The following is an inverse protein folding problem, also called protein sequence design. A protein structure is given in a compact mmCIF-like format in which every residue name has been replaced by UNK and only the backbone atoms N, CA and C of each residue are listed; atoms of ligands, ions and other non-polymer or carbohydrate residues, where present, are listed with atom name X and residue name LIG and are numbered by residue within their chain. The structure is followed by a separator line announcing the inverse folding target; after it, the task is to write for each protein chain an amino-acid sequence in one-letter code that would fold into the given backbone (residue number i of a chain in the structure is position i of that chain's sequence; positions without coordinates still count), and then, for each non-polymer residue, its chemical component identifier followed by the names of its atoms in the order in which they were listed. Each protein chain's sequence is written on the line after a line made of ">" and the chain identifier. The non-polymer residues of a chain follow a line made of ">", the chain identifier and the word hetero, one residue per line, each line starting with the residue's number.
data_IF_645928538121
#
_entry.id   IF_645928538121
#
_cell.length_a   1.000
_cell.length_b   1.000
_cell.length_c   1.000
_cell.angle_alpha   90.00
_cell.angle_beta   90.00
_cell.angle_gamma   90.00
#
_symmetry.space_group_name_H-M   'P 1'
#
loop_
_entity.id
_entity.type
_entity.pdbx_description
1 polymer ?
#
# COMPACT_ATOMS: atom_id res chain seq x y z
N UNK A 1 25.66 6.04 15.81
CA UNK A 1 25.84 4.32 16.15
C UNK A 1 25.57 4.79 18.04
N UNK A 2 24.22 5.09 19.08
CA UNK A 2 24.03 4.60 19.60
C UNK A 2 23.34 3.22 20.13
N UNK A 3 24.63 2.62 21.05
CA UNK A 3 24.05 1.58 21.61
C UNK A 3 22.99 1.51 22.68
N UNK A 4 21.43 1.25 22.39
CA UNK A 4 20.64 1.32 23.55
C UNK A 4 20.91 -0.02 24.42
N UNK A 5 21.22 0.24 26.03
CA UNK A 5 21.48 -0.52 26.72
C UNK A 5 20.31 -1.11 26.74
N UNK A 6 19.62 -2.44 26.89
CA UNK A 6 18.75 -3.12 27.82
C UNK A 6 18.44 -3.44 29.59
N UNK A 7 17.93 -2.30 30.47
CA UNK A 7 18.16 -2.83 31.68
C UNK A 7 17.27 -3.53 32.29
N UNK A 8 17.56 -4.80 32.50
CA UNK A 8 16.74 -6.29 33.09
C UNK A 8 16.88 -5.57 34.64
N UNK A 9 15.41 -5.25 35.33
CA UNK A 9 14.92 -5.02 36.88
C UNK A 9 14.63 -6.54 37.16
N UNK A 10 15.32 -7.49 38.13
CA UNK A 10 14.33 -8.49 38.91
C UNK A 10 13.41 -8.12 40.19
N UNK A 11 12.30 -7.73 40.09
CA UNK A 11 11.45 -7.43 41.26
C UNK A 11 10.48 -8.75 41.20
N UNK A 12 11.60 -9.74 42.18
CA UNK A 12 10.17 -11.01 42.83
C UNK A 12 9.75 -10.88 43.87
N UNK A 13 8.50 -10.49 44.11
CA UNK A 13 7.27 -9.96 45.07
C UNK A 13 6.95 -11.50 44.98
N UNK A 14 7.12 -12.24 46.10
CA UNK A 14 6.42 -13.46 46.57
C UNK A 14 4.89 -13.48 47.41
N UNK A 15 3.65 -13.77 46.63
CA UNK A 15 2.70 -14.70 47.47
C UNK A 15 1.79 -15.50 47.04
N UNK A 16 2.03 -16.77 47.81
CA UNK A 16 1.42 -18.15 46.92
C UNK A 16 -0.04 -17.78 46.40
N UNK A 17 -0.67 -19.06 45.48
CA UNK A 17 -1.45 -19.46 44.97
C UNK A 17 -0.98 -20.66 44.17
N UNK A 18 -1.49 -21.62 44.09
CA UNK A 18 -0.90 -22.84 43.46
C UNK A 18 -2.24 -23.09 42.33
N UNK A 19 -1.95 -22.71 40.96
CA UNK A 19 -2.21 -23.48 39.93
C UNK A 19 -1.02 -23.27 39.04
N UNK A 20 -0.70 -24.05 38.19
CA UNK A 20 -0.02 -24.38 37.15
C UNK A 20 -0.48 -23.93 35.75
N UNK A 21 0.10 -22.87 35.52
CA UNK A 21 0.23 -22.02 33.73
C UNK A 21 1.71 -21.59 33.75
N UNK A 22 2.25 -21.84 32.89
CA UNK A 22 2.86 -21.70 32.02
C UNK A 22 3.49 -19.80 32.20
N UNK A 23 4.51 -19.45 32.48
CA UNK A 23 4.97 -17.86 32.42
C UNK A 23 4.74 -17.75 31.27
N UNK A 24 3.95 -16.91 31.30
CA UNK A 24 3.79 -15.88 30.09
C UNK A 24 4.74 -15.09 30.42
N UNK A 25 6.26 -14.71 29.58
CA UNK A 25 6.67 -13.21 29.43
C UNK A 25 6.32 -12.45 28.83
N UNK A 26 5.89 -10.98 29.15
CA UNK A 26 5.49 -9.96 28.91
C UNK A 26 6.08 -8.82 28.65
N UNK A 27 7.20 -8.74 27.51
CA UNK A 27 8.64 -7.51 27.20
C UNK A 27 7.35 -6.86 26.91
N UNK A 28 7.45 -5.60 27.71
CA UNK A 28 7.10 -4.10 27.52
C UNK A 28 8.25 -3.10 26.66
N UNK A 29 8.00 -3.04 25.58
CA UNK A 29 9.03 -1.93 24.21
C UNK A 29 8.76 -0.65 24.98
N UNK A 30 9.03 -0.35 25.82
CA UNK A 30 9.71 0.93 25.97
C UNK A 30 9.66 2.32 25.10
N UNK A 31 9.10 2.70 23.82
CA UNK A 31 9.92 3.22 22.92
C UNK A 31 9.83 4.89 23.47
N UNK A 32 11.19 5.37 23.25
CA UNK A 32 11.80 6.65 23.56
C UNK A 32 10.87 8.03 22.77
N UNK A 33 9.64 8.65 23.53
CA UNK A 33 9.06 9.45 22.93
C UNK A 33 10.08 10.61 22.48
N UNK A 34 10.92 10.59 23.09
CA UNK A 34 12.26 11.88 22.95
C UNK A 34 12.53 11.78 21.40
N UNK A 35 12.88 10.20 21.05
CA UNK A 35 13.52 10.27 19.40
C UNK A 35 12.41 10.10 18.54
N UNK A 36 11.28 10.32 18.83
CA UNK A 36 10.31 10.06 17.96
C UNK A 36 9.58 12.04 17.60
N UNK A 37 9.98 12.45 18.70
CA UNK A 37 9.50 14.17 18.28
C UNK A 37 10.78 14.73 17.62
N UNK A 38 12.13 14.57 18.02
CA UNK A 38 13.20 15.01 17.25
C UNK A 38 13.07 14.36 15.51
N UNK A 39 12.62 13.35 15.06
CA UNK A 39 12.53 13.24 14.04
C UNK A 39 11.45 13.36 12.88
N UNK A 40 10.30 13.90 13.78
CA UNK A 40 9.22 14.63 12.93
C UNK A 40 9.22 16.20 12.79
N UNK A 41 10.49 16.46 13.60
CA UNK A 41 11.23 18.30 13.99
C UNK A 41 11.41 18.54 12.56
N UNK A 42 12.53 17.30 11.97
CA UNK A 42 13.47 17.19 10.54
C UNK A 42 12.14 17.21 9.73
N UNK A 43 11.34 16.20 9.82
CA UNK A 43 10.73 16.27 8.94
C UNK A 43 9.88 17.58 8.29
N UNK A 44 9.65 18.43 9.06
CA UNK A 44 9.13 19.93 8.51
C UNK A 44 10.08 20.63 7.92
N UNK A 45 11.15 20.54 8.56
CA UNK A 45 12.09 21.33 8.40
C UNK A 45 12.78 21.14 7.00
N UNK A 46 12.46 19.69 6.38
CA UNK A 46 13.38 19.47 4.90
C UNK A 46 11.79 20.29 4.28
N UNK A 47 10.68 20.12 4.31
CA UNK A 47 9.53 20.64 3.43
C UNK A 47 10.14 22.29 3.14
N UNK A 48 10.37 22.79 4.15
CA UNK A 48 10.38 23.85 4.10
C UNK A 48 11.84 24.50 3.07
N UNK A 49 13.22 23.70 3.06
CA UNK A 49 13.95 23.49 2.81
C UNK A 49 13.85 23.41 0.78
N UNK A 50 13.02 22.48 0.48
CA UNK A 50 12.76 21.93 -0.71
C UNK A 50 11.86 23.26 -1.74
N UNK A 51 11.09 23.71 -0.52
CA UNK A 51 9.67 24.76 -1.05
C UNK A 51 11.16 25.86 -1.95
N UNK A 52 12.10 26.69 -0.67
CA UNK A 52 12.88 27.09 -0.95
C UNK A 52 13.78 27.02 -2.21
N UNK A 53 14.02 25.83 -2.48
CA UNK A 53 14.76 25.49 -3.75
C UNK A 53 14.32 25.33 -5.19
N UNK A 54 13.45 25.66 -5.21
CA UNK A 54 12.16 25.68 -6.59
C UNK A 54 11.67 26.98 -6.56
N UNK A 55 12.52 28.15 -6.64
CA UNK A 55 12.63 29.29 -6.66
C UNK A 55 13.47 30.25 -7.37
N UNK A 56 14.45 29.21 -7.68
CA UNK A 56 15.66 29.82 -8.71
C UNK A 56 15.51 29.65 -10.09
N UNK A 57 15.38 30.60 -11.00
CA UNK A 57 15.41 30.70 -12.50
C UNK A 57 16.92 30.68 -13.44
N UNK A 58 16.47 29.41 -13.95
CA UNK A 58 18.07 29.00 -14.15
C UNK A 58 19.32 29.85 -15.34
N UNK A 59 20.05 29.70 -14.70
CA UNK A 59 21.77 30.32 -15.45
C UNK A 59 21.87 29.31 -16.32
N UNK A 60 21.74 30.04 -17.95
CA UNK A 60 21.99 29.34 -19.11
C UNK A 60 23.46 29.37 -19.27
N UNK A 61 24.28 28.21 -18.95
CA UNK A 61 26.00 28.81 -19.60
C UNK A 61 26.19 28.91 -21.11
N UNK A 62 26.25 29.41 -21.32
CA UNK A 62 26.72 29.58 -23.02
C UNK A 62 27.95 28.89 -23.42
N UNK A 63 27.90 28.19 -24.47
CA UNK A 63 28.62 27.01 -25.17
C UNK A 63 29.37 27.82 -26.03
N UNK A 64 30.84 27.19 -25.87
CA UNK A 64 31.97 27.91 -26.47
C UNK A 64 31.98 27.29 -28.28
N UNK A 65 32.26 28.12 -29.32
CA UNK A 65 32.27 27.49 -30.20
C UNK A 65 34.14 27.02 -30.91
N UNK A 66 33.91 26.37 -31.63
CA UNK A 66 35.33 25.26 -32.28
C UNK A 66 35.70 26.88 -33.19
N UNK A 67 36.93 27.06 -33.31
CA UNK A 67 37.48 27.65 -34.31
C UNK A 67 38.02 26.59 -35.94
N UNK A 68 38.38 27.36 -36.89
CA UNK A 68 37.86 26.89 -38.22
C UNK A 68 39.84 26.40 -38.83
N UNK A 69 39.62 24.93 -39.57
CA UNK A 69 40.13 24.22 -40.63
C UNK A 69 41.53 24.77 -41.08
N UNK A 70 42.66 24.41 -40.93
CA UNK A 70 43.40 24.59 -41.82
C UNK A 70 43.37 23.39 -42.90
N UNK A 71 43.53 23.93 -44.14
CA UNK A 71 44.07 23.14 -45.23
C UNK A 71 45.58 22.88 -45.78
N UNK A 72 46.11 21.80 -45.32
CA UNK A 72 47.29 21.74 -46.52
C UNK A 72 47.56 20.24 -46.57
N UNK A 73 48.11 20.17 -48.02
CA UNK A 73 47.97 19.15 -49.24
C UNK A 73 49.11 18.12 -48.64
N UNK A 74 49.02 16.96 -48.20
CA UNK A 74 50.23 15.79 -48.84
C UNK A 74 49.38 14.49 -49.48
N UNK A 75 49.20 14.87 -50.20
CA UNK A 75 48.72 13.07 -51.35
C UNK A 75 49.97 12.51 -50.99
N UNK A 76 50.08 11.07 -50.46
CA UNK A 76 51.20 10.48 -50.52
C UNK A 76 51.56 9.25 -49.74
N UNK A 77 50.88 10.02 -48.33
CA UNK A 77 50.69 9.16 -47.12
C UNK A 77 49.47 9.00 -46.47
N UNK A 78 48.59 9.26 -47.03
CA UNK A 78 47.26 9.46 -46.68
C UNK A 78 46.47 7.77 -46.38
N UNK A 79 47.29 7.50 -47.31
CA UNK A 79 46.47 5.66 -47.53
C UNK A 79 46.78 4.97 -46.04
N UNK A 80 48.30 4.64 -45.92
CA UNK A 80 48.73 3.99 -44.67
C UNK A 80 48.10 4.38 -43.06
N UNK A 81 48.08 6.21 -43.48
CA UNK A 81 47.76 6.64 -42.17
C UNK A 81 45.91 6.38 -41.86
N UNK A 82 45.38 6.54 -43.17
CA UNK A 82 43.99 5.99 -42.83
C UNK A 82 43.32 4.77 -42.47
N UNK A 83 44.34 4.10 -43.10
CA UNK A 83 44.32 2.35 -42.84
C UNK A 83 44.73 2.66 -41.20
N UNK A 84 45.60 2.88 -40.49
CA UNK A 84 45.83 2.99 -39.41
C UNK A 84 45.26 3.59 -38.11
N UNK A 85 44.53 4.70 -38.99
CA UNK A 85 43.28 5.33 -38.10
C UNK A 85 41.95 4.67 -37.84
N UNK A 86 41.62 3.88 -39.31
CA UNK A 86 40.66 2.96 -39.32
C UNK A 86 40.54 1.57 -38.28
N UNK A 87 41.83 0.89 -38.16
CA UNK A 87 42.23 0.23 -37.87
C UNK A 87 42.43 0.22 -35.89
N UNK A 88 42.79 1.79 -35.57
CA UNK A 88 42.54 2.54 -34.27
C UNK A 88 41.08 2.49 -33.89
N UNK A 89 40.12 2.62 -34.83
CA UNK A 89 38.81 3.63 -34.46
C UNK A 89 38.18 1.80 -34.26
N UNK A 90 38.43 1.03 -34.45
CA UNK A 90 37.79 -0.11 -34.99
C UNK A 90 38.14 -1.23 -33.69
N UNK A 91 39.13 -1.25 -33.19
CA UNK A 91 40.06 -1.46 -31.64
C UNK A 91 39.70 -0.03 -30.35
N UNK A 92 39.82 0.65 -30.86
CA UNK A 92 38.93 2.02 -29.73
C UNK A 92 37.69 1.88 -30.09
N UNK A 93 37.05 1.32 -30.48
CA UNK A 93 35.51 0.97 -30.30
C UNK A 93 35.73 0.37 -29.05
N UNK A 94 35.83 0.43 -27.78
CA UNK A 94 35.96 -0.08 -26.48
C UNK A 94 34.63 0.16 -26.05
N UNK A 95 34.20 -1.62 -26.51
CA UNK A 95 32.44 -1.76 -25.36
C UNK A 95 31.18 -0.61 -26.01
N UNK A 96 30.47 -0.37 -27.16
CA UNK A 96 29.37 -0.26 -27.07
C UNK A 96 28.04 -0.84 -25.96
N UNK A 97 28.33 0.06 -24.97
CA UNK A 97 27.26 -1.20 -24.09
C UNK A 97 25.93 -1.64 -24.91
N UNK A 98 26.70 -3.29 -25.12
CA UNK A 98 25.98 -4.00 -25.11
C UNK A 98 24.25 -3.84 -24.80
N UNK A 99 23.44 -3.64 -25.99
CA UNK A 99 22.26 -2.97 -25.40
C UNK A 99 21.32 -4.13 -24.40
N UNK A 100 21.68 -3.86 -23.68
CA UNK A 100 21.33 -4.19 -22.27
C UNK A 100 19.79 -5.18 -21.79
N UNK A 101 20.11 -5.94 -22.32
CA UNK A 101 18.79 -7.14 -22.39
C UNK A 101 18.29 -6.38 -20.65
N UNK A 102 17.41 -5.79 -21.11
CA UNK A 102 16.47 -4.88 -19.90
C UNK A 102 16.31 -5.92 -19.20
N UNK A 103 16.21 -6.04 -18.09
CA UNK A 103 15.65 -6.96 -17.16
C UNK A 103 13.64 -6.78 -17.06
N UNK A 104 13.31 -7.82 -17.48
CA UNK A 104 11.45 -8.00 -17.94
C UNK A 104 11.38 -6.97 -16.33
N UNK A 105 10.57 -5.70 -16.82
CA UNK A 105 9.91 -5.14 -15.41
C UNK A 105 9.25 -6.34 -14.93
N UNK A 106 8.71 -6.42 -13.45
CA UNK A 106 8.21 -6.83 -12.89
C UNK A 106 6.67 -6.30 -13.08
N UNK A 107 6.01 -7.03 -13.83
CA UNK A 107 4.25 -6.24 -13.82
C UNK A 107 3.90 -6.27 -12.46
N UNK A 108 4.15 -7.17 -11.34
CA UNK A 108 3.56 -6.89 -10.19
C UNK A 108 4.24 -7.18 -9.17
N UNK A 109 4.44 -6.12 -7.79
CA UNK A 109 4.72 -6.06 -7.00
C UNK A 109 4.74 -5.52 -5.43
N UNK A 110 4.20 -6.62 -4.81
CA UNK A 110 3.63 -6.42 -3.54
C UNK A 110 4.89 -5.99 -2.06
N UNK A 111 4.91 -4.71 -2.00
CA UNK A 111 5.29 -4.14 -1.08
C UNK A 111 5.11 -4.30 0.50
N UNK A 112 3.92 -5.02 0.96
CA UNK A 112 3.81 -5.72 2.45
C UNK A 112 3.25 -4.56 2.96
N UNK A 113 3.19 -4.76 4.13
CA UNK A 113 2.51 -4.40 5.28
C UNK A 113 3.13 -3.34 6.30
N UNK A 114 2.60 -1.77 6.35
CA UNK A 114 3.39 -0.78 7.12
C UNK A 114 2.28 -0.21 7.99
N UNK A 115 2.86 0.42 9.01
CA UNK A 115 1.93 0.46 10.13
C UNK A 115 2.52 2.33 10.25
N UNK A 116 1.42 3.17 10.47
CA UNK A 116 1.75 4.36 11.22
C UNK A 116 0.68 4.56 12.78
N UNK A 117 1.45 4.03 13.43
CA UNK A 117 1.06 3.83 14.85
C UNK A 117 0.31 5.12 15.89
N UNK A 118 0.96 6.21 14.91
CA UNK A 118 0.66 7.57 15.87
C UNK A 118 -1.41 7.79 15.44
N UNK A 119 -1.74 7.33 13.75
CA UNK A 119 -3.44 6.74 13.57
C UNK A 119 -3.84 5.87 14.04
N UNK A 120 -2.91 4.69 14.54
CA UNK A 120 -3.96 3.40 14.69
C UNK A 120 -4.03 2.86 13.72
N UNK A 121 -3.22 3.24 12.25
CA UNK A 121 -3.51 3.00 10.55
C UNK A 121 -2.33 1.62 10.71
N UNK A 122 -2.85 0.48 9.58
CA UNK A 122 -2.35 -0.11 9.05
C UNK A 122 -2.00 -0.04 7.82
N UNK A 123 -1.07 -0.44 6.53
CA UNK A 123 -1.53 -0.23 4.88
C UNK A 123 -0.73 -0.96 4.42
N UNK A 124 -1.23 -1.75 3.67
CA UNK A 124 -0.72 -2.39 2.38
C UNK A 124 -0.50 -1.91 1.15
N UNK A 125 0.64 -1.64 0.59
CA UNK A 125 0.73 -1.38 -0.69
C UNK A 125 1.30 -2.35 -2.01
N UNK A 126 0.18 -2.19 -2.91
CA UNK A 126 0.68 -3.04 -4.26
C UNK A 126 1.03 -1.93 -5.15
N UNK A 127 1.53 -2.67 -6.11
CA UNK A 127 2.23 -2.03 -7.38
C UNK A 127 2.43 -2.37 -8.91
N UNK A 128 1.68 -1.77 -9.53
CA UNK A 128 1.66 -2.96 -11.01
C UNK A 128 2.01 -1.73 -11.90
N UNK A 129 2.82 -2.43 -13.16
CA UNK A 129 3.37 -1.63 -14.82
C UNK A 129 2.25 -2.34 -15.38
N UNK A 130 1.72 -1.41 -15.97
CA UNK A 130 1.05 -1.67 -17.20
C UNK A 130 1.38 -0.14 -18.26
N UNK A 131 2.05 -0.30 -19.15
CA UNK A 131 2.27 0.54 -19.71
C UNK A 131 2.62 2.34 -19.13
N UNK A 132 2.08 2.32 -17.71
CA UNK A 132 2.22 3.07 -16.98
C UNK A 132 2.39 2.45 -15.17
N UNK A 133 3.14 3.19 -14.19
CA UNK A 133 2.60 2.54 -13.19
C UNK A 133 1.25 3.04 -12.09
N UNK A 134 0.58 1.88 -11.69
CA UNK A 134 -0.48 1.79 -10.50
C UNK A 134 -0.25 1.47 -9.47
N UNK A 135 -0.78 1.64 -8.42
CA UNK A 135 -1.03 1.60 -7.13
C UNK A 135 -2.60 1.15 -6.72
N UNK A 136 -2.46 -0.05 -5.83
CA UNK A 136 -3.81 -0.57 -4.64
C UNK A 136 -3.17 -0.51 -3.70
N UNK A 137 -3.64 0.85 -2.44
CA UNK A 137 -3.21 0.85 -1.25
C UNK A 137 -4.67 0.23 -0.56
N UNK A 138 -4.44 -0.35 0.84
CA UNK A 138 -5.35 -1.27 1.39
C UNK A 138 -5.18 -0.13 2.76
N UNK A 139 -5.87 0.34 3.67
CA UNK A 139 -5.89 0.91 4.53
C UNK A 139 -6.35 0.24 5.70
N UNK A 140 -6.43 -0.08 6.84
CA UNK A 140 -6.99 -0.69 8.07
C UNK A 140 -6.66 -0.17 9.18
N UNK A 141 -7.52 -0.24 9.97
CA UNK A 141 -7.21 -0.10 11.82
C UNK A 141 -6.52 -1.29 12.20
N UNK A 142 -5.48 -0.84 12.49
CA UNK A 142 -4.38 -1.69 13.16
C UNK A 142 -5.19 -2.54 14.50
N UNK A 143 -5.40 -2.03 15.56
CA UNK A 143 -6.56 -2.42 16.52
C UNK A 143 -8.11 -2.49 15.76
N UNK A 144 -8.80 -3.57 16.50
CA UNK A 144 -10.09 -3.92 15.79
C UNK A 144 -10.92 -3.49 16.80
N UNK A 145 -10.60 -2.87 17.88
CA UNK A 145 -11.14 -2.22 18.75
C UNK A 145 -11.56 -0.43 18.53
N UNK A 146 -10.32 -0.33 17.90
CA UNK A 146 -10.58 0.90 16.40
C UNK A 146 -11.79 0.96 15.56
N UNK A 147 -12.24 -0.21 15.22
CA UNK A 147 -12.90 0.02 13.96
C UNK A 147 -14.13 1.32 14.00
N UNK A 148 -14.65 1.22 15.15
CA UNK A 148 -15.51 2.72 15.28
C UNK A 148 -15.22 3.57 14.76
N UNK A 149 -14.30 3.98 15.19
CA UNK A 149 -13.67 5.46 15.08
C UNK A 149 -13.21 5.26 13.76
N UNK A 150 -12.70 4.18 13.14
CA UNK A 150 -11.92 4.34 11.83
C UNK A 150 -13.13 5.08 10.73
N UNK A 151 -14.14 3.82 10.93
CA UNK A 151 -16.02 3.74 10.35
C UNK A 151 -16.37 5.30 9.94
N UNK A 152 -16.17 6.11 11.59
CA UNK A 152 -16.96 7.07 11.77
C UNK A 152 -15.94 8.23 10.94
N UNK A 153 -14.49 8.21 10.56
CA UNK A 153 -13.43 9.02 9.68
C UNK A 153 -13.34 8.42 8.48
N UNK A 154 -13.84 7.48 8.05
CA UNK A 154 -14.01 6.56 6.74
C UNK A 154 -15.26 7.95 6.25
N UNK A 155 -16.42 7.69 7.16
CA UNK A 155 -17.86 8.01 6.64
C UNK A 155 -18.43 9.60 6.60
N UNK A 156 -17.42 10.48 7.49
CA UNK A 156 -17.92 11.42 7.46
C UNK A 156 -16.22 12.60 8.29
N UNK A 157 -15.24 12.45 7.70
CA UNK A 157 -14.09 12.72 8.02
C UNK A 157 -14.44 14.89 8.96
N UNK A 158 -14.01 14.99 9.76
CA UNK A 158 -14.06 16.25 10.26
C UNK A 158 -13.38 17.30 9.53
N UNK A 159 -12.09 16.81 8.87
CA UNK A 159 -11.20 17.56 8.37
C UNK A 159 -10.67 16.63 6.76
N UNK A 160 -10.48 17.80 5.71
CA UNK A 160 -9.93 16.76 4.40
C UNK A 160 -8.55 15.41 5.33
N UNK A 161 -8.76 14.28 4.79
CA UNK A 161 -7.97 13.48 4.90
C UNK A 161 -6.63 13.58 3.77
N UNK A 162 -5.93 13.34 3.80
CA UNK A 162 -4.77 12.67 2.71
C UNK A 162 -3.82 11.93 3.33
N UNK A 163 -3.31 10.96 2.70
CA UNK A 163 -2.31 9.68 2.76
C UNK A 163 -1.25 10.35 1.70
N UNK A 164 -0.16 10.17 2.04
CA UNK A 164 1.08 10.45 1.09
C UNK A 164 1.74 9.05 1.11
N UNK A 165 1.77 8.19 -0.08
CA UNK A 165 2.81 7.34 -0.77
C UNK A 165 3.79 7.73 -0.29
N UNK A 166 5.04 7.38 -0.10
CA UNK A 166 6.79 6.94 -0.59
C UNK A 166 7.03 5.52 -0.83
N UNK A 167 7.90 5.63 -2.37
CA UNK A 167 8.32 4.26 -2.72
C UNK A 167 10.03 5.04 -2.35
N UNK A 168 11.07 3.98 -1.66
CA UNK A 168 12.12 4.04 -1.56
C UNK A 168 12.67 2.90 -2.05
N UNK A 169 13.99 3.75 -2.77
CA UNK A 169 15.18 2.57 -3.61
C UNK A 169 15.54 1.99 -2.40
N UNK A 170 16.51 0.87 -3.01
CA UNK A 170 17.39 -0.12 -2.06
C UNK A 170 18.21 0.78 -1.04
N UNK A 171 18.43 1.82 -1.46
CA UNK A 171 19.29 3.18 -0.55
C UNK A 171 18.37 4.10 0.52
N UNK A 172 16.94 3.43 0.46
CA UNK A 172 16.00 4.44 0.95
C UNK A 172 15.91 5.63 1.22
N UNK A 173 16.11 5.82 -0.21
CA UNK A 173 15.48 7.55 -0.66
C UNK A 173 14.72 7.16 -2.31
N UNK A 174 13.44 8.46 -1.83
CA UNK A 174 12.46 8.50 -2.22
C UNK A 174 12.81 8.40 -4.02
N UNK A 175 12.40 7.51 -4.57
CA UNK A 175 12.26 7.38 -6.07
C UNK A 175 10.87 7.63 -6.10
N UNK A 176 9.58 7.45 -5.67
CA UNK A 176 8.61 8.34 -6.35
C UNK A 176 7.32 8.84 -4.85
N UNK A 177 6.62 9.72 -5.42
CA UNK A 177 5.73 9.74 -3.94
C UNK A 177 4.48 10.31 -4.51
N UNK A 178 3.30 9.94 -4.09
CA UNK A 178 2.18 10.15 -4.10
C UNK A 178 1.13 10.81 -3.21
N UNK A 179 0.75 11.74 -2.95
CA UNK A 179 -0.77 12.42 -2.19
C UNK A 179 -1.84 11.77 -3.13
N UNK A 180 -2.82 11.46 -2.02
CA UNK A 180 -4.17 10.61 -2.06
C UNK A 180 -5.02 11.72 -1.04
N UNK A 181 -5.43 12.54 -1.94
CA UNK A 181 -6.75 13.53 -0.77
C UNK A 181 -7.76 12.83 -1.02
N UNK A 182 -8.90 12.34 0.47
CA UNK A 182 -10.34 12.04 0.48
C UNK A 182 -11.14 12.91 -0.05
N UNK A 183 -12.40 12.44 -0.28
CA UNK A 183 -12.96 13.74 0.02
C UNK A 183 -13.40 14.10 1.28
N UNK A 184 -13.69 15.17 1.42
CA UNK A 184 -14.06 16.24 2.28
C UNK A 184 -15.49 15.49 2.88
N UNK A 185 -15.98 16.80 3.95
CA UNK A 185 -17.26 16.27 4.64
C UNK A 185 -18.52 16.84 3.93
N UNK A 186 -19.23 15.52 3.92
CA UNK A 186 -20.91 15.80 3.12
C UNK A 186 -20.96 16.86 3.75
N UNK A 187 -21.58 17.95 3.13
CA UNK A 187 -22.01 19.39 3.58
C UNK A 187 -23.39 18.50 4.81
N UNK A 188 -23.33 20.06 6.03
CA UNK A 188 -24.28 19.29 7.08
C UNK A 188 -25.44 19.68 6.48
N UNK A 189 -26.46 18.52 6.06
CA UNK A 189 -27.63 18.34 6.13
C UNK A 189 -27.99 17.44 5.22
N UNK A 190 -27.07 17.09 4.33
CA UNK A 190 -27.47 15.63 3.40
C UNK A 190 -27.32 14.54 4.17
N UNK A 191 -28.23 13.84 4.88
CA UNK A 191 -28.28 12.39 5.10
C UNK A 191 -27.74 11.22 4.14
N UNK A 192 -26.22 10.83 4.25
CA UNK A 192 -25.65 9.65 3.52
C UNK A 192 -26.98 8.99 3.49
N UNK A 193 -27.42 8.38 2.39
CA UNK A 193 -28.09 7.17 1.97
C UNK A 193 -26.99 5.97 2.46
N UNK A 194 -27.20 5.34 3.29
CA UNK A 194 -26.11 4.21 3.52
C UNK A 194 -25.68 3.12 2.02
N UNK A 195 -26.47 2.95 1.68
CA UNK A 195 -26.22 2.31 0.36
C UNK A 195 -25.02 3.17 -1.04
N UNK A 196 -25.23 4.87 -0.66
CA UNK A 196 -24.29 5.40 -1.28
C UNK A 196 -22.10 5.41 -0.22
N UNK A 197 -22.48 4.27 0.76
CA UNK A 197 -21.10 4.52 1.92
C UNK A 197 -20.23 3.89 0.90
N UNK A 198 -20.55 2.97 0.59
CA UNK A 198 -20.04 1.51 -0.21
C UNK A 198 -19.64 2.08 -1.47
N UNK A 199 -20.20 2.70 -2.45
CA UNK A 199 -20.13 3.47 -3.69
C UNK A 199 -18.27 3.73 -3.88
N UNK A 200 -17.44 3.07 -5.40
CA UNK A 200 -16.44 3.76 -5.52
C UNK A 200 -16.68 5.19 -5.55
N UNK A 201 -15.87 6.06 -4.50
CA UNK A 201 -15.88 7.35 -4.98
C UNK A 201 -14.48 7.94 -5.61
N UNK A 202 -14.37 8.76 -6.85
CA UNK A 202 -13.35 9.23 -7.32
C UNK A 202 -12.86 10.69 -6.84
N UNK A 203 -11.02 10.62 -6.55
CA UNK A 203 -10.69 12.03 -6.11
C UNK A 203 -10.54 12.73 -7.41
N UNK A 204 -10.29 14.07 -6.74
CA UNK A 204 -9.45 15.31 -8.06
C UNK A 204 -8.72 14.47 -8.46
N UNK A 205 -7.65 14.15 -8.46
CA UNK A 205 -6.59 13.45 -9.15
C UNK A 205 -6.65 12.03 -9.54
N UNK A 206 -7.96 12.13 -9.96
CA UNK A 206 -8.43 10.47 -10.55
C UNK A 206 -8.33 9.40 -9.84
N UNK A 207 -7.83 9.27 -8.52
CA UNK A 207 -7.52 7.75 -7.81
C UNK A 207 -9.59 7.62 -7.26
N UNK A 208 -9.47 6.31 -7.14
CA UNK A 208 -10.99 5.53 -6.93
C UNK A 208 -10.41 5.38 -5.29
N UNK A 209 -11.38 5.51 -4.66
CA UNK A 209 -11.82 5.10 -3.13
C UNK A 209 -12.50 4.47 -3.24
N UNK A 210 -12.40 3.27 -2.27
CA UNK A 210 -13.82 2.24 -2.15
C UNK A 210 -13.67 1.65 -0.59
N UNK A 211 -15.01 2.00 0.29
CA UNK A 211 -15.14 1.73 1.56
C UNK A 211 -15.62 0.10 1.49
N UNK A 212 -14.84 -0.23 2.51
CA UNK A 212 -15.25 -1.67 2.27
C UNK A 212 -15.47 -2.34 3.43
N UNK A 213 -16.63 -3.20 3.64
CA UNK A 213 -17.79 -3.86 5.07
C UNK A 213 -16.89 -4.87 5.19
N UNK A 214 -16.80 -4.94 6.62
CA UNK A 214 -16.59 -6.13 7.66
C UNK A 214 -17.54 -7.11 7.57
N UNK A 215 -17.26 -7.89 8.24
CA UNK A 215 -18.34 -9.04 8.89
C UNK A 215 -19.83 -8.62 9.50
N UNK A 216 -19.02 -7.46 10.15
CA UNK A 216 -20.30 -6.64 11.41
C UNK A 216 -20.75 -5.64 10.14
N UNK A 217 -20.55 -5.93 8.86
CA UNK A 217 -20.90 -4.40 8.45
C UNK A 217 -20.61 -3.01 8.67
N UNK A 218 -19.61 -2.77 9.32
CA UNK A 218 -18.60 -1.68 9.65
C UNK A 218 -18.19 -1.35 8.64
N UNK A 219 -16.91 -0.45 8.45
CA UNK A 219 -16.13 -0.33 7.02
C UNK A 219 -14.84 -0.87 8.20
N UNK A 220 -14.10 -2.10 7.61
CA UNK A 220 -13.14 -2.76 7.79
C UNK A 220 -11.92 -2.31 7.19
N UNK A 221 -12.27 -1.49 6.09
CA UNK A 221 -10.77 -1.17 5.50
C UNK A 221 -11.20 -0.64 4.17
N UNK A 222 -10.14 0.82 3.72
CA UNK A 222 -10.31 1.69 2.76
C UNK A 222 -9.52 1.20 1.85
N UNK A 223 -10.00 0.61 0.61
CA UNK A 223 -8.95 0.48 -0.76
C UNK A 223 -9.16 1.81 -1.56
N UNK A 224 -8.00 2.33 -1.99
CA UNK A 224 -7.21 3.45 -2.60
C UNK A 224 -6.51 2.24 -3.76
N UNK A 225 -7.01 3.04 -5.06
CA UNK A 225 -6.52 2.94 -6.60
C UNK A 225 -6.21 3.94 -7.06
N UNK A 226 -5.30 3.80 -7.57
CA UNK A 226 -5.05 5.00 -8.76
C UNK A 226 -3.62 5.15 -9.89
N UNK A 227 -3.16 5.85 -10.63
CA UNK A 227 -1.99 6.38 -11.47
C UNK A 227 -0.96 7.01 -10.57
N UNK A 228 0.02 6.12 -10.48
CA UNK A 228 1.57 6.57 -9.59
C UNK A 228 2.59 7.15 -10.64
N UNK A 229 2.74 8.56 -10.22
CA UNK A 229 3.48 9.26 -11.26
C UNK A 229 4.85 8.88 -10.82
N UNK A 230 5.23 7.58 -11.37
CA UNK A 230 6.47 7.16 -11.59
C UNK A 230 7.21 6.48 -12.98
N UNK A 231 8.15 7.27 -12.93
CA UNK A 231 8.95 6.82 -14.47
C UNK A 231 9.70 5.53 -14.07
N UNK A 232 9.19 4.63 -15.00
CA UNK A 232 10.03 2.99 -15.41
C UNK A 232 11.12 3.00 -14.92
N UNK A 233 12.04 3.86 -14.79
CA UNK A 233 13.30 3.90 -14.25
C UNK A 233 13.32 3.37 -12.89
N UNK A 234 12.56 4.10 -12.06
CA UNK A 234 12.19 4.57 -10.62
C UNK A 234 11.44 3.61 -10.30
N UNK A 235 10.57 2.64 -11.20
CA UNK A 235 9.50 2.13 -10.45
C UNK A 235 10.88 0.96 -10.23
N UNK A 236 11.53 0.21 -11.39
CA UNK A 236 12.33 -0.91 -11.61
C UNK A 236 13.53 -1.11 -10.42
N UNK A 237 13.06 0.25 -9.57
CA UNK A 237 14.72 0.32 -8.19
C UNK A 237 14.04 0.31 -7.04
N UNK A 238 12.60 0.28 -6.84
CA UNK A 238 11.47 0.10 -5.36
C UNK A 238 12.16 -1.00 -5.30
N UNK A 239 12.30 -0.97 -3.39
CA UNK A 239 12.93 -1.76 -2.91
C UNK A 239 11.74 -1.77 -1.39
N UNK A 240 11.57 -1.07 -0.61
CA UNK A 240 10.63 -0.33 0.31
C UNK A 240 9.64 0.42 -0.14
N UNK A 241 8.33 0.53 1.07
CA UNK A 241 8.19 2.16 0.88
C UNK A 241 7.37 2.36 2.46
N UNK A 242 7.17 3.79 2.55
CA UNK A 242 6.23 4.09 3.42
C UNK A 242 5.16 4.94 3.07
N UNK A 243 4.25 5.16 4.22
CA UNK A 243 3.10 6.37 4.40
C UNK A 243 3.34 7.02 5.31
N UNK A 244 2.49 8.59 5.37
CA UNK A 244 2.53 9.50 5.89
C UNK A 244 0.58 9.89 5.72
N UNK A 245 0.60 10.01 6.93
CA UNK A 245 -1.23 10.81 7.10
C UNK A 245 -1.55 11.83 8.13
N UNK A 246 -2.31 12.56 7.81
CA UNK A 246 -2.98 13.21 8.37
C UNK A 246 -3.93 12.84 8.75
N UNK A 247 -4.48 11.99 9.26
CA UNK A 247 -5.16 10.83 10.00
C UNK A 247 -5.18 11.48 11.65
N UNK A 248 -6.27 11.32 12.51
CA UNK A 248 -6.32 12.19 13.35
C UNK A 248 -5.99 10.78 14.45
N UNK A 249 -5.36 10.80 15.33
CA UNK A 249 -4.97 10.06 16.52
C UNK A 249 -6.39 8.80 16.99
N UNK A 250 -6.03 7.85 17.07
CA UNK A 250 -6.78 6.76 17.54
C UNK A 250 -7.86 7.11 18.85
N UNK A 251 -7.04 7.87 19.79
CA UNK A 251 -7.93 8.91 20.77
C UNK A 251 -8.90 9.77 20.53
N UNK A 252 -8.32 10.64 19.21
CA UNK A 252 -9.38 11.83 18.48
C UNK A 252 -10.36 11.13 17.78
N UNK A 253 -10.12 9.99 16.74
CA UNK A 253 -11.03 9.35 16.29
C UNK A 253 -12.17 8.28 17.20
N UNK A 254 -11.88 7.88 18.30
CA UNK A 254 -12.75 7.45 19.32
C UNK A 254 -13.18 8.10 19.91
N UNK A 255 -12.97 9.63 20.21
CA UNK A 255 -13.98 10.66 20.24
C UNK A 255 -14.57 11.05 19.25
N UNK A 256 -14.22 11.42 18.21
CA UNK A 256 -14.95 11.79 17.03
C UNK A 256 -16.48 10.69 16.60
N UNK A 257 -15.74 9.58 16.91
CA UNK A 257 -17.00 8.88 16.92
C UNK A 257 -18.71 8.98 17.94
N UNK A 258 -17.81 9.07 19.40
CA UNK A 258 -18.49 9.07 20.26
C UNK A 258 -19.65 10.53 20.38
N UNK A 259 -18.56 11.51 19.74
CA UNK A 259 -19.57 13.09 19.72
C UNK A 259 -20.55 12.94 18.27
N UNK A 260 -20.51 12.18 17.04
CA UNK A 260 -21.10 11.27 16.37
C UNK A 260 -22.32 11.25 16.58
N UNK A 261 -22.33 10.00 17.72
CA UNK A 261 -23.63 9.48 18.40
C UNK A 261 -24.15 10.36 18.83
N UNK A 262 -23.23 11.07 20.10
CA UNK A 262 -24.26 12.11 20.33
C UNK A 262 -25.01 12.67 19.48
N UNK A 263 -24.53 13.74 18.78
CA UNK A 263 -24.97 14.37 17.70
C UNK A 263 -26.11 13.95 17.12
N UNK A 264 -25.89 12.12 16.36
CA UNK A 264 -27.49 11.77 15.61
C UNK A 264 -28.37 11.10 16.79
N UNK A 265 -28.21 11.25 17.73
CA UNK A 265 -28.96 11.04 19.14
C UNK A 265 -30.15 12.19 19.63
N UNK A 266 -29.34 13.30 19.25
CA UNK A 266 -30.18 14.76 19.96
C UNK A 266 -30.82 14.99 18.74
N UNK A 267 -30.84 14.89 17.35
CA UNK A 267 -31.57 15.32 15.96
C UNK A 267 -32.46 14.37 16.01
N UNK A 268 -32.58 12.48 16.35
CA UNK A 268 -33.39 12.06 15.96
C UNK A 268 -34.47 11.04 16.87
N UNK A 269 -35.13 11.77 17.78
CA UNK A 269 -35.72 11.24 19.03
C UNK A 269 -37.35 11.10 18.89
N UNK A 270 -37.54 11.14 17.09
CA UNK A 270 -38.91 10.61 16.87
C UNK A 270 -39.14 9.31 15.54
N UNK A 271 -38.29 8.62 15.33
CA UNK A 271 -38.22 7.29 14.70
C UNK A 271 -36.82 6.88 14.42
N UNK A 272 -36.97 5.90 15.62
CA UNK A 272 -36.70 4.38 15.15
C UNK A 272 -36.52 4.06 16.82
N UNK A 273 -37.28 3.02 16.71
CA UNK A 273 -37.52 1.68 17.72
C UNK A 273 -36.30 0.91 17.15
N UNK A 274 -35.57 0.67 15.92
CA UNK A 274 -34.64 -0.13 15.41
C UNK A 274 -34.18 -0.56 16.56
N UNK A 275 -34.52 -1.79 17.07
CA UNK A 275 -34.44 -2.60 18.24
C UNK A 275 -33.06 -2.98 17.93
N UNK A 276 -31.53 -3.17 18.69
CA UNK A 276 -30.55 -3.74 18.72
C UNK A 276 -30.81 -5.71 18.36
N UNK A 277 -31.09 -5.71 17.16
CA UNK A 277 -30.86 -6.97 16.61
C UNK A 277 -29.84 -6.62 15.80
N UNK A 278 -28.47 -7.22 16.01
CA UNK A 278 -27.83 -7.24 15.51
C UNK A 278 -28.38 -8.25 14.55
N UNK A 279 -28.21 -8.19 13.23
CA UNK A 279 -28.37 -9.55 12.35
C UNK A 279 -26.72 -9.12 11.55
N UNK A 280 -25.74 -9.93 12.08
CA UNK A 280 -24.29 -10.44 11.74
C UNK A 280 -24.62 -10.36 10.10
N UNK A 281 -25.01 -9.51 8.90
CA UNK A 281 -25.03 -9.55 7.78
C UNK A 281 -23.93 -10.78 7.52
N UNK A 282 -24.61 -12.04 7.33
CA UNK A 282 -24.32 -13.23 6.81
C UNK A 282 -23.85 -13.27 5.26
N UNK A 283 -22.49 -13.36 5.67
CA UNK A 283 -22.14 -13.35 3.83
C UNK A 283 -22.57 -13.48 2.90
N UNK A 284 -23.19 -12.96 2.32
CA UNK A 284 -23.80 -13.57 0.74
C UNK A 284 -23.27 -14.16 -0.09
N UNK A 285 -23.06 -15.95 0.62
CA UNK A 285 -22.77 -16.48 -0.54
C UNK A 285 -23.51 -16.86 -1.98
N UNK A 286 -22.93 -16.61 -2.97
CA UNK A 286 -23.13 -16.57 -4.35
C UNK A 286 -23.95 -18.23 -4.09
N UNK A 287 -24.57 -18.79 -4.20
CA UNK A 287 -25.27 -20.14 -4.78
C UNK A 287 -25.19 -19.75 -6.32
N UNK A 288 -23.94 -20.47 -6.89
CA UNK A 288 -23.66 -21.05 -8.06
C UNK A 288 -24.70 -21.51 -8.93
N UNK A 289 -25.24 -21.01 -9.85
CA UNK A 289 -26.26 -21.95 -10.90
C UNK A 289 -25.98 -23.11 -11.58
N UNK A 290 -24.70 -23.31 -11.48
CA UNK A 290 -23.32 -24.21 -12.18
C UNK A 290 -21.82 -24.49 -11.41
N UNK A 291 -21.43 -25.96 -11.01
CA UNK A 291 -20.15 -26.07 -10.92
C UNK A 291 -19.44 -25.29 -11.93
N UNK A 292 -18.69 -24.23 -11.59
CA UNK A 292 -17.65 -24.16 -12.33
C UNK A 292 -16.61 -24.23 -11.95
N UNK A 293 -15.56 -24.27 -13.02
CA UNK A 293 -13.63 -24.94 -13.00
C UNK A 293 -12.81 -23.94 -13.81
N UNK A 294 -12.12 -23.38 -13.76
CA UNK A 294 -11.00 -22.80 -14.46
C UNK A 294 -9.37 -22.43 -14.11
N UNK A 295 -8.80 -21.78 -15.05
CA UNK A 295 -7.57 -21.61 -14.66
C UNK A 295 -7.22 -20.16 -14.54
N UNK A 296 -6.86 -19.96 -13.45
CA UNK A 296 -6.59 -18.42 -12.88
C UNK A 296 -5.22 -18.04 -12.57
N UNK A 297 -4.74 -16.86 -11.52
CA UNK A 297 -3.28 -16.47 -11.35
C UNK A 297 -3.94 -15.94 -10.26
N UNK A 298 -3.77 -15.99 -8.86
CA UNK A 298 -3.88 -15.25 -7.84
C UNK A 298 -2.65 -14.25 -7.79
N UNK A 299 -3.58 -12.69 -8.00
CA UNK A 299 -2.77 -11.87 -8.28
C UNK A 299 -2.55 -11.23 -6.44
N UNK A 300 -3.13 -11.00 -5.52
CA UNK A 300 -3.01 -10.80 -4.18
C UNK A 300 -4.13 -11.72 -3.16
N UNK A 301 -3.54 -11.02 -2.20
CA UNK A 301 -4.50 -11.46 -0.92
C UNK A 301 -5.16 -10.26 0.01
N UNK A 302 -6.17 -10.28 0.31
CA UNK A 302 -6.09 -9.50 1.84
C UNK A 302 -6.55 -10.26 3.28
N UNK A 303 -5.65 -9.92 3.93
CA UNK A 303 -5.66 -11.11 4.94
C UNK A 303 -6.42 -10.33 6.02
N UNK A 304 -7.12 -8.88 5.94
CA UNK A 304 -8.30 -8.37 7.31
C UNK A 304 -9.50 -9.26 6.57
N UNK A 305 -9.67 -9.76 4.80
CA UNK A 305 -10.87 -10.43 4.93
C UNK A 305 -10.82 -11.77 4.72
N UNK A 306 -9.61 -12.12 4.85
CA UNK A 306 -9.36 -13.50 4.51
C UNK A 306 -9.17 -13.96 3.12
N UNK A 307 -9.62 -12.86 2.22
CA UNK A 307 -9.61 -13.10 1.03
C UNK A 307 -8.77 -13.47 -0.44
N UNK A 308 -8.54 -13.76 -1.40
CA UNK A 308 -7.58 -14.22 -2.10
C UNK A 308 -8.51 -13.11 -3.69
N UNK A 309 -8.02 -12.32 -4.36
CA UNK A 309 -8.13 -11.93 -5.58
C UNK A 309 -7.01 -12.37 -6.78
N UNK A 310 -7.78 -12.81 -7.76
CA UNK A 310 -7.50 -13.10 -9.11
C UNK A 310 -7.35 -12.48 -10.34
N UNK A 311 -6.76 -12.73 -11.47
CA UNK A 311 -6.39 -11.94 -12.39
C UNK A 311 -7.57 -11.83 -13.08
N UNK A 312 -8.11 -12.84 -13.29
CA UNK A 312 -9.52 -12.79 -13.70
C UNK A 312 -11.05 -11.69 -13.26
N UNK A 313 -10.36 -11.36 -12.22
CA UNK A 313 -11.43 -10.64 -11.02
C UNK A 313 -12.30 -10.93 -10.26
N UNK A 314 -12.06 -12.94 -10.09
CA UNK A 314 -12.71 -13.79 -9.37
C UNK A 314 -12.22 -13.31 -7.49
N UNK A 315 -13.17 -13.27 -6.03
CA UNK A 315 -12.20 -13.29 -5.10
C UNK A 315 -13.13 -14.18 -4.47
N UNK A 316 -11.71 -14.95 -3.52
CA UNK A 316 -11.99 -16.68 -2.90
C UNK A 316 -12.08 -15.75 -0.87
N UNK A 317 -12.97 -16.17 -0.49
CA UNK A 317 -12.55 -16.04 0.81
C UNK A 317 -12.54 -17.68 1.09
N UNK A 318 -11.09 -17.39 2.05
CA UNK A 318 -10.39 -18.68 2.96
C UNK A 318 -11.14 -18.96 4.00
N UNK A 319 -11.13 -20.15 4.63
CA UNK A 319 -11.77 -20.68 6.00
C UNK A 319 -11.21 -20.05 7.01
N UNK A 320 -12.40 -19.78 8.04
CA UNK A 320 -11.91 -19.40 9.59
C UNK A 320 -10.57 -19.29 9.78
N UNK A 321 -9.63 -18.80 9.48
CA UNK A 321 -7.89 -18.95 9.85
C UNK A 321 -7.63 -17.56 8.92
N UNK A 322 -8.19 -17.00 7.70
CA UNK A 322 -7.83 -15.93 7.18
C UNK A 322 -6.46 -15.97 6.93
N UNK A 323 -5.40 -16.75 7.14
CA UNK A 323 -4.24 -16.14 7.24
C UNK A 323 -3.98 -17.82 5.69
N UNK A 324 -3.38 -17.05 4.80
CA UNK A 324 -2.60 -18.45 3.69
C UNK A 324 -1.31 -18.96 4.56
N UNK A 325 -1.17 -19.81 4.13
CA UNK A 325 -0.21 -21.07 5.00
C UNK A 325 1.25 -19.72 3.78
N UNK A 326 2.36 -20.23 4.06
CA UNK A 326 3.52 -18.94 3.61
C UNK A 326 3.80 -19.89 2.72
N UNK A 327 3.14 -21.04 1.89
CA UNK A 327 3.22 -21.74 0.55
C UNK A 327 2.62 -20.41 -0.27
N UNK A 328 1.19 -20.23 0.08
CA UNK A 328 -0.11 -19.49 -1.33
C UNK A 328 0.44 -17.58 -1.19
N UNK A 329 1.13 -17.29 0.19
CA UNK A 329 1.73 -16.32 0.00
C UNK A 329 3.02 -15.50 -1.09
N UNK A 330 2.87 -15.91 -2.22
CA UNK A 330 3.84 -16.22 -3.06
C UNK A 330 3.20 -15.59 -3.99
N UNK A 331 3.08 -14.48 -4.37
CA UNK A 331 2.18 -13.83 -5.84
C UNK A 331 3.39 -13.27 -7.14
N UNK A 332 2.89 -12.92 -8.13
CA UNK A 332 1.41 -13.72 -8.54
C UNK A 332 1.51 -15.46 -8.32
N UNK A 333 0.65 -15.99 -8.44
CA UNK A 333 0.65 -17.46 -8.20
C UNK A 333 -0.76 -18.31 -9.28
N UNK A 334 -0.55 -18.87 -10.15
CA UNK A 334 -1.30 -19.79 -11.05
C UNK A 334 -2.03 -20.81 -10.52
N UNK A 335 -3.38 -20.67 -10.25
CA UNK A 335 -3.96 -22.04 -9.76
C UNK A 335 -5.21 -22.32 -10.75
N UNK A 336 -5.29 -23.41 -10.54
CA UNK A 336 -6.51 -24.18 -10.61
C UNK A 336 -7.82 -24.54 -10.55
N UNK A 337 -9.23 -23.76 -10.10
CA UNK A 337 -9.68 -23.99 -9.00
C UNK A 337 -10.84 -24.85 -9.80
N UNK A 338 -11.79 -25.08 -8.50
CA UNK A 338 -12.97 -25.95 -9.02
C UNK A 338 -13.81 -25.51 -7.91
N UNK A 339 -14.98 -24.61 -8.34
CA UNK A 339 -15.84 -24.31 -7.36
C UNK A 339 -17.50 -25.22 -7.86
N UNK A 340 -17.92 -25.80 -6.21
CA UNK A 340 -19.34 -26.28 -6.44
C UNK A 340 -20.63 -25.20 -6.73
N UNK A 341 -22.12 -26.00 -6.71
CA UNK A 341 -23.12 -25.02 -6.93
C UNK A 341 -23.36 -24.30 -4.86
N UNK A 342 -22.62 -24.68 -4.43
CA UNK A 342 -22.73 -24.55 -2.72
C UNK A 342 -21.08 -22.95 -2.63
N UNK A 343 -21.23 -22.39 -4.01
CA UNK A 343 -19.88 -21.97 -3.75
C UNK A 343 -18.64 -22.20 -3.11
N UNK A 344 -18.74 -23.64 -2.81
CA UNK A 344 -16.78 -24.17 -1.85
C UNK A 344 -16.31 -24.23 -3.06
N UNK A 345 -15.34 -23.89 -3.33
CA UNK A 345 -14.11 -23.91 -4.60
C UNK A 345 -12.90 -24.85 -3.67
N UNK A 346 -12.05 -25.49 -4.42
CA UNK A 346 -10.81 -26.21 -4.27
C UNK A 346 -10.09 -25.11 -5.20
N UNK A 347 -8.85 -24.54 -4.37
CA UNK A 347 -8.05 -23.90 -5.29
C UNK A 347 -6.91 -25.26 -5.23
N UNK A 348 -5.97 -25.18 -5.93
CA UNK A 348 -5.21 -26.50 -6.69
C UNK A 348 -3.93 -25.19 -7.24
N UNK A 349 -2.73 -25.05 -6.27
CA UNK A 349 -1.75 -24.61 -6.60
C UNK A 349 -0.75 -25.28 -8.10
N UNK A 350 -0.46 -24.76 -8.83
CA UNK A 350 0.38 -25.58 -9.99
C UNK A 350 1.87 -25.77 -9.66
N UNK A 351 2.25 -24.88 -8.93
CA UNK A 351 3.93 -25.21 -8.48
C UNK A 351 4.07 -26.58 -7.67
N UNK A 352 3.28 -26.72 -6.60
CA UNK A 352 2.98 -27.23 -5.83
C UNK A 352 2.25 -28.47 -5.37
N UNK A 353 0.91 -28.29 -5.77
CA UNK A 353 0.14 -29.21 -6.14
C UNK A 353 -0.72 -28.86 -4.52
N UNK A 354 -0.23 -28.21 -3.74
CA UNK A 354 -1.55 -27.51 -2.81
C UNK A 354 -2.48 -27.02 -2.78
N UNK A 355 -3.25 -27.92 -1.97
CA UNK A 355 -4.61 -27.41 -1.91
C UNK A 355 -5.27 -26.56 -1.01
N UNK A 356 -6.30 -25.42 -1.49
CA UNK A 356 -6.65 -24.38 -0.46
C UNK A 356 -7.99 -24.67 -0.43
N UNK A 357 -8.90 -24.69 0.60
CA UNK A 357 -10.15 -24.68 0.73
C UNK A 357 -10.74 -22.98 0.49
N UNK A 358 -11.39 -22.68 -0.06
CA UNK A 358 -12.16 -21.22 0.03
C UNK A 358 -13.84 -21.51 -0.83
N UNK A 359 -14.07 -20.44 -0.49
CA UNK A 359 -15.49 -20.08 -1.51
C UNK A 359 -15.48 -18.51 -2.22
N UNK A 360 -16.17 -18.73 -3.40
CA UNK A 360 -16.35 -17.67 -4.64
C UNK A 360 -17.40 -16.92 -3.45
N UNK A 361 -16.28 -15.42 -3.51
CA UNK A 361 -17.45 -14.29 -2.94
C UNK A 361 -18.08 -13.80 -4.34
N UNK A 362 -17.11 -13.38 -5.47
CA UNK A 362 -17.07 -12.80 -6.61
C UNK A 362 -17.24 -13.25 -7.95
#
# INVERSE_FOLDING_TARGET
>A
MASGAVQLDPNIGASGGSQAGAPVSSYRIVSNAQADKARNDELYAFRSAVAAAEAQPGQQSAKPAPPPLLRIVTIGAIALAAIALLVLAFFALPSLPTLGKQKPTALYIDLGNRRFDQAGLSGRLIVRWQDKAAYDLYLDPVDQQDAGGFQALAENPSHPLSVVIRLLDASGVVACDKEIDFPGPTQPGSRPDATQVLMPKTTAAGDTIRDMAGSDGQIAEINTSGPLPCPLKAYQRIAAWDFATNFPTSAEQEKEAREGIARGSATGSRSSRFASGWRLSAVHFQHLSAAIEGDDVIVGDNPGRGTVDTNSGHEFQMGAGGALSSEWQIFPSAIHFRCEKTGICTLTRYSSHSILQARLVR
#
